data_IF_226149188372
#
_entry.id   IF_226149188372
#
_cell.length_a   1.000
_cell.length_b   1.000
_cell.length_c   1.000
_cell.angle_alpha   90.00
_cell.angle_beta   90.00
_cell.angle_gamma   90.00
#
_symmetry.space_group_name_H-M   'P 1'
#
loop_
_entity.id
_entity.type
_entity.pdbx_description
1 polymer ?
#
# COMPACT_ATOMS: atom_id res chain seq x y z
N UNK A 1 13.80 -4.39 3.39
CA UNK A 1 14.31 -3.32 2.61
C UNK A 1 14.14 -1.96 3.04
N UNK A 2 15.54 -0.99 2.40
CA UNK A 2 15.52 0.27 2.73
C UNK A 2 15.88 1.33 1.49
N UNK A 3 15.28 2.37 1.44
CA UNK A 3 15.22 2.80 0.07
C UNK A 3 15.48 4.39 0.35
N UNK A 4 15.79 5.00 -0.48
CA UNK A 4 15.83 6.66 -0.87
C UNK A 4 14.77 7.03 -1.82
N UNK A 5 13.57 7.52 -1.82
CA UNK A 5 12.28 8.40 -2.72
C UNK A 5 13.01 9.59 -2.89
N UNK A 6 13.85 10.21 -3.50
CA UNK A 6 14.63 11.64 -3.56
C UNK A 6 13.44 12.84 -3.73
N UNK A 7 12.78 12.07 -4.79
CA UNK A 7 11.78 13.30 -5.05
C UNK A 7 10.38 13.12 -4.60
N UNK A 8 10.24 12.73 -3.24
CA UNK A 8 8.86 12.55 -2.33
C UNK A 8 8.14 13.27 -1.90
N UNK A 9 7.32 13.82 -2.25
CA UNK A 9 6.61 14.68 -1.27
C UNK A 9 6.45 14.68 0.27
N UNK A 10 7.06 15.00 0.93
CA UNK A 10 7.34 14.91 2.51
C UNK A 10 5.86 15.35 3.35
N UNK A 11 5.44 14.71 4.15
CA UNK A 11 4.21 15.06 5.21
C UNK A 11 4.34 13.93 6.60
N UNK A 12 3.28 14.11 6.77
CA UNK A 12 3.04 13.19 8.17
C UNK A 12 2.90 11.82 7.66
N UNK A 13 2.92 11.36 6.67
CA UNK A 13 2.70 9.89 6.20
C UNK A 13 3.94 9.74 5.34
N UNK A 14 4.82 10.67 4.73
CA UNK A 14 5.42 10.74 3.67
C UNK A 14 7.47 10.82 4.12
N UNK A 15 8.09 10.27 3.81
CA UNK A 15 9.18 10.21 4.19
C UNK A 15 10.20 10.26 2.95
N UNK A 16 11.21 10.81 2.91
CA UNK A 16 12.65 10.55 1.50
C UNK A 16 12.99 9.37 2.30
N UNK A 17 12.85 8.56 3.72
CA UNK A 17 13.42 7.31 3.53
C UNK A 17 12.34 6.64 3.93
N UNK A 18 12.69 5.16 2.97
CA UNK A 18 11.28 4.07 3.45
C UNK A 18 11.89 3.38 3.52
N UNK A 19 11.40 2.33 4.70
CA UNK A 19 11.51 0.81 5.39
C UNK A 19 10.30 -0.08 4.90
N UNK A 20 10.89 -0.99 4.71
CA UNK A 20 9.60 -1.84 4.09
C UNK A 20 9.97 -3.77 4.38
N UNK A 21 9.24 -4.14 5.09
CA UNK A 21 9.13 -5.55 5.06
C UNK A 21 8.96 -6.20 3.44
N UNK A 22 9.88 -6.26 2.61
CA UNK A 22 9.62 -6.34 1.03
C UNK A 22 9.99 -8.26 0.66
N UNK A 23 8.55 -8.40 0.71
CA UNK A 23 8.32 -10.40 0.14
C UNK A 23 7.73 -10.65 -0.78
N UNK A 24 8.13 -11.74 -1.11
CA UNK A 24 8.04 -12.19 -2.14
C UNK A 24 7.78 -13.83 -2.29
N UNK A 25 6.90 -14.63 -2.79
CA UNK A 25 6.29 -15.40 -2.53
C UNK A 25 5.79 -16.55 -4.20
N UNK A 26 6.86 -17.45 -4.49
CA UNK A 26 6.37 -18.78 -5.43
C UNK A 26 5.20 -19.04 -5.41
N UNK A 27 4.07 -18.71 -6.28
CA UNK A 27 2.83 -19.57 -6.10
C UNK A 27 2.30 -20.27 -7.88
N UNK A 28 1.66 -20.68 -7.91
CA UNK A 28 0.88 -22.03 -8.70
C UNK A 28 0.49 -21.04 -10.23
N UNK A 29 0.28 -21.29 -11.14
CA UNK A 29 -0.84 -20.44 -12.12
C UNK A 29 -2.02 -20.75 -11.86
N UNK A 30 -2.65 -21.60 -11.37
CA UNK A 30 -4.28 -21.65 -10.25
C UNK A 30 -4.03 -20.68 -9.56
N UNK A 31 -2.71 -20.60 -8.68
CA UNK A 31 -2.96 -19.37 -7.63
C UNK A 31 -3.58 -18.01 -7.96
N UNK A 32 -3.59 -17.66 -9.36
CA UNK A 32 -3.88 -16.09 -9.51
C UNK A 32 -5.25 -16.41 -9.58
N UNK A 33 -5.95 -16.06 -8.56
CA UNK A 33 -7.18 -15.46 -8.29
C UNK A 33 -7.60 -14.79 -7.41
N UNK A 34 -8.79 -13.71 -7.37
CA UNK A 34 -9.39 -13.29 -6.08
C UNK A 34 -9.03 -13.80 -4.83
N UNK A 35 -9.56 -15.34 -5.03
CA UNK A 35 -9.79 -15.71 -3.79
C UNK A 35 -8.18 -15.61 -3.18
N UNK A 36 -7.20 -16.53 -3.70
CA UNK A 36 -5.88 -16.39 -3.29
C UNK A 36 -5.45 -15.14 -2.70
N UNK A 37 -5.36 -13.91 -3.77
CA UNK A 37 -5.08 -13.04 -3.06
C UNK A 37 -5.41 -12.33 -2.03
N UNK A 38 -7.39 -12.59 -1.90
CA UNK A 38 -7.81 -12.24 -0.71
C UNK A 38 -7.66 -12.75 0.79
N UNK A 39 -7.13 -14.29 0.70
CA UNK A 39 -6.60 -15.61 1.64
C UNK A 39 -5.22 -14.71 1.98
N UNK A 40 -4.19 -14.15 1.19
CA UNK A 40 -3.52 -14.05 1.64
C UNK A 40 -3.05 -12.36 2.14
N UNK A 41 -3.61 -11.70 2.02
CA UNK A 41 -4.21 -9.81 2.84
C UNK A 41 -4.99 -10.58 4.05
N UNK A 42 -5.56 -11.57 4.22
CA UNK A 42 -6.46 -11.94 5.51
C UNK A 42 -5.14 -12.43 6.31
N UNK A 43 -4.47 -13.16 6.09
CA UNK A 43 -3.09 -13.68 6.74
C UNK A 43 -2.04 -12.26 7.11
N UNK A 44 -1.95 -11.49 6.11
CA UNK A 44 -1.06 -10.56 6.69
C UNK A 44 -1.90 -9.46 7.31
N UNK A 45 -3.35 -9.21 7.33
CA UNK A 45 -3.76 -8.30 8.62
C UNK A 45 -4.08 -9.19 9.79
N UNK A 46 -4.27 -10.41 9.61
CA UNK A 46 -3.78 -11.13 11.14
C UNK A 46 -2.55 -11.19 11.64
N UNK A 47 -1.77 -11.23 10.97
CA UNK A 47 -0.24 -10.89 11.99
C UNK A 47 0.04 -9.68 12.50
N UNK A 48 -0.44 -8.12 11.29
CA UNK A 48 -0.86 -7.34 11.74
C UNK A 48 -1.24 -6.65 13.16
N UNK A 49 -2.72 -7.43 13.54
CA UNK A 49 -3.41 -7.32 14.86
C UNK A 49 -3.00 -8.10 15.53
N UNK A 50 -1.80 -9.46 15.38
CA UNK A 50 -1.42 -10.19 16.64
C UNK A 50 -0.42 -9.31 17.22
N UNK A 51 0.18 -8.15 16.23
CA UNK A 51 1.82 -7.65 16.72
C UNK A 51 0.80 -6.85 17.60
N UNK A 52 0.06 -5.81 16.92
CA UNK A 52 -0.87 -5.27 17.95
C UNK A 52 -0.98 -5.59 19.36
N UNK A 53 -1.69 -6.59 19.56
CA UNK A 53 -2.30 -6.82 20.36
C UNK A 53 -1.38 -7.20 21.40
N UNK A 54 0.07 -7.69 20.66
CA UNK A 54 0.95 -8.45 21.65
C UNK A 54 1.45 -7.04 22.18
N UNK A 55 1.70 -5.73 21.50
CA UNK A 55 1.82 -4.70 22.25
C UNK A 55 1.39 -3.90 22.77
N UNK A 56 -0.30 -3.82 23.02
CA UNK A 56 -1.00 -3.50 24.05
C UNK A 56 -0.33 -4.71 25.14
N UNK A 57 -0.34 -5.51 24.96
CA UNK A 57 -0.13 -6.22 25.99
C UNK A 57 1.22 -6.07 27.39
N UNK A 58 2.19 -6.13 25.95
CA UNK A 58 3.54 -5.43 26.58
C UNK A 58 3.77 -4.12 27.30
N UNK A 59 2.55 -3.24 26.66
CA UNK A 59 2.73 -1.72 26.72
C UNK A 59 1.45 -1.31 26.97
N UNK A 60 1.22 -1.40 28.61
CA UNK A 60 -0.50 -0.93 28.72
C UNK A 60 -0.79 0.54 28.61
N UNK A 61 -0.05 1.32 27.98
CA UNK A 61 0.23 2.64 27.47
C UNK A 61 -0.11 2.99 26.53
N UNK A 62 -0.48 1.57 25.33
CA UNK A 62 -0.99 2.03 24.20
C UNK A 62 -2.16 1.47 24.07
N UNK A 63 -3.02 2.11 23.04
CA UNK A 63 -4.76 2.22 23.09
C UNK A 63 -5.26 1.81 21.66
N UNK A 64 -3.80 1.67 20.66
CA UNK A 64 -4.31 1.49 19.29
C UNK A 64 -5.11 -0.05 18.91
N UNK A 65 -6.17 0.27 18.86
CA UNK A 65 -7.20 -1.21 18.01
C UNK A 65 -7.06 -1.10 16.73
N UNK A 66 -6.56 -2.18 16.34
CA UNK A 66 -6.77 -2.58 14.73
C UNK A 66 -7.93 -3.66 14.40
N UNK A 67 -8.80 -3.62 13.47
CA UNK A 67 -9.98 -4.61 12.93
C UNK A 67 -9.12 -5.57 12.36
N UNK A 68 -9.75 -6.83 12.57
CA UNK A 68 -9.03 -8.32 12.02
C UNK A 68 -9.89 -8.16 10.62
N UNK A 69 -11.28 -7.89 10.90
CA UNK A 69 -12.04 -7.98 9.33
C UNK A 69 -11.68 -7.16 8.45
N UNK A 70 -11.50 -7.88 7.41
CA UNK A 70 -10.90 -6.74 6.20
C UNK A 70 -12.24 -6.93 4.90
N UNK A 71 -12.47 -5.76 4.83
CA UNK A 71 -13.38 -5.05 3.55
C UNK A 71 -12.69 -5.19 2.05
N UNK A 72 -13.08 -6.03 0.91
CA UNK A 72 -12.57 -5.62 -0.16
C UNK A 72 -13.61 -5.27 -0.84
N UNK A 73 -12.66 -4.70 -1.70
CA UNK A 73 -13.62 -3.39 -2.68
C UNK A 73 -12.73 -3.08 -3.62
N UNK A 74 -12.95 -2.84 -4.68
CA UNK A 74 -12.68 -2.55 -5.88
C UNK A 74 -12.36 -0.56 -6.19
N UNK A 75 -11.15 -0.33 -6.90
CA UNK A 75 -11.04 1.66 -7.27
C UNK A 75 -12.66 1.62 -7.89
N UNK A 76 -12.99 0.67 -8.79
CA UNK A 76 -14.46 0.67 -9.55
C UNK A 76 -15.43 0.70 -8.88
N UNK A 77 -15.85 -0.20 -7.89
CA UNK A 77 -16.83 0.47 -7.21
C UNK A 77 -16.56 1.44 -6.64
N UNK A 78 -15.20 2.17 -5.49
CA UNK A 78 -15.60 2.83 -4.73
C UNK A 78 -15.86 4.45 -5.93
N UNK A 79 -15.15 4.30 -6.87
CA UNK A 79 -15.63 5.63 -8.15
C UNK A 79 -17.42 5.44 -8.65
N UNK A 80 -18.09 4.76 -8.64
CA UNK A 80 -19.62 4.03 -8.83
C UNK A 80 -20.16 4.77 -7.32
N UNK A 81 -19.51 4.48 -6.75
CA UNK A 81 -19.99 4.79 -5.23
C UNK A 81 -20.22 6.33 -4.70
N UNK A 82 -19.29 6.61 -4.87
CA UNK A 82 -18.67 8.28 -4.76
C UNK A 82 -17.68 8.93 -5.94
N UNK A 83 -18.57 9.38 -6.97
CA UNK A 83 -17.80 9.53 -8.40
C UNK A 83 -17.21 10.60 -8.41
N UNK A 84 -18.17 12.04 -6.91
CA UNK A 84 -17.80 13.30 -7.02
C UNK A 84 -16.70 13.40 -6.15
N UNK A 85 -16.08 12.46 -5.60
CA UNK A 85 -14.59 11.87 -4.91
C UNK A 85 -13.63 12.18 -5.46
N UNK A 86 -12.36 12.46 -5.32
CA UNK A 86 -11.31 12.18 -5.09
C UNK A 86 -11.03 11.03 -4.82
N UNK A 87 -9.91 9.96 -5.57
CA UNK A 87 -9.35 9.36 -4.81
C UNK A 87 -9.21 8.81 -3.55
N UNK A 88 -8.35 9.72 -2.84
CA UNK A 88 -7.96 9.99 -1.84
C UNK A 88 -9.38 10.36 -0.73
N UNK A 89 -10.23 10.57 -1.35
CA UNK A 89 -11.59 10.99 -0.22
C UNK A 89 -12.41 9.83 -0.24
N UNK A 90 -12.35 9.03 -1.58
CA UNK A 90 -12.74 7.22 -1.21
C UNK A 90 -11.84 6.62 -0.66
N UNK A 91 -11.31 6.49 -0.69
CA UNK A 91 -10.02 5.87 0.43
C UNK A 91 -10.49 6.24 2.18
N UNK A 92 -10.68 7.47 2.18
CA UNK A 92 -10.99 8.32 3.45
C UNK A 92 -12.48 7.75 3.60
N UNK A 93 -13.63 8.04 2.80
CA UNK A 93 -14.91 7.41 2.79
C UNK A 93 -15.05 6.20 3.24
N UNK A 94 -13.80 4.73 2.74
CA UNK A 94 -14.50 3.38 2.74
C UNK A 94 -14.04 3.65 4.13
N UNK A 95 -12.85 4.14 4.56
CA UNK A 95 -11.71 3.53 5.73
C UNK A 95 -12.74 4.09 7.19
N UNK A 96 -13.50 5.20 6.59
CA UNK A 96 -14.56 5.44 8.12
C UNK A 96 -15.49 4.63 8.04
N UNK A 97 -16.22 4.03 7.15
CA UNK A 97 -17.12 3.11 7.56
C UNK A 97 -16.36 1.58 7.94
N UNK A 98 -15.32 1.31 7.07
CA UNK A 98 -14.54 -0.23 7.23
C UNK A 98 -13.14 -0.02 7.70
N UNK A 99 -12.87 0.15 8.90
CA UNK A 99 -11.54 0.77 9.75
C UNK A 99 -10.49 -0.61 8.98
N UNK A 100 -10.70 -1.67 8.36
CA UNK A 100 -9.84 -2.30 7.54
C UNK A 100 -10.19 -2.52 6.06
N UNK A 101 -9.48 -2.16 5.45
CA UNK A 101 -9.81 -2.35 3.91
C UNK A 101 -8.89 -2.67 2.83
N UNK A 102 -8.88 -3.87 2.11
CA UNK A 102 -8.18 -3.90 0.94
C UNK A 102 -8.80 -3.60 -0.72
N UNK A 103 -7.97 -2.03 -0.90
CA UNK A 103 -8.56 -1.89 -1.86
C UNK A 103 -8.09 -2.13 -3.17
N UNK A 104 -8.65 -2.93 -4.03
CA UNK A 104 -8.18 -3.57 -5.32
C UNK A 104 -8.12 -3.27 -6.20
N UNK A 105 -7.68 -3.72 -7.79
CA UNK A 105 -6.94 -3.18 -8.93
C UNK A 105 -6.79 -1.63 -8.96
N UNK A 106 -5.43 -1.38 -8.74
CA UNK A 106 -4.81 -0.04 -8.67
C UNK A 106 -4.35 -0.10 -9.69
N UNK A 107 -4.09 0.63 -10.59
CA UNK A 107 -3.22 0.63 -11.84
C UNK A 107 -4.02 1.31 -13.02
N UNK A 108 -5.01 0.68 -13.64
CA UNK A 108 -5.85 0.70 -14.44
C UNK A 108 -6.58 2.01 -14.79
N UNK A 109 -6.76 2.60 -15.73
CA UNK A 109 -8.07 3.17 -15.94
C UNK A 109 -9.43 3.59 -15.67
N UNK A 110 -10.09 4.22 -14.54
CA UNK A 110 -11.29 3.47 -14.48
C UNK A 110 -12.60 4.08 -15.55
N UNK A 111 -13.42 3.77 -15.35
CA UNK A 111 -14.33 3.60 -16.23
C UNK A 111 -14.96 5.29 -16.53
N UNK A 112 -14.88 5.75 -15.24
CA UNK A 112 -16.04 7.44 -15.46
C UNK A 112 -14.98 8.41 -15.76
N UNK A 113 -13.55 8.71 -14.93
CA UNK A 113 -12.67 9.78 -15.06
C UNK A 113 -11.90 9.03 -16.11
N UNK A 114 -11.70 8.02 -16.90
CA UNK A 114 -10.45 8.05 -18.17
C UNK A 114 -9.04 8.29 -17.38
N UNK A 115 -9.28 7.96 -15.83
CA UNK A 115 -7.57 8.11 -15.00
C UNK A 115 -7.31 7.15 -14.18
N UNK A 116 -6.74 6.36 -14.29
CA UNK A 116 -6.25 5.15 -12.74
C UNK A 116 -6.45 6.12 -11.85
N UNK A 117 -6.97 5.10 -10.28
CA UNK A 117 -7.26 5.77 -9.25
C UNK A 117 -5.97 6.14 -8.33
N UNK A 118 -4.96 5.86 -8.92
CA UNK A 118 -3.41 5.76 -8.07
C UNK A 118 -2.56 5.25 -9.37
N UNK A 119 -1.23 5.85 -9.19
CA UNK A 119 -0.28 5.18 -10.21
C UNK A 119 0.02 3.92 -9.65
N UNK A 120 0.38 3.02 -10.78
CA UNK A 120 1.13 1.67 -10.61
C UNK A 120 2.06 1.99 -11.56
N UNK A 121 2.87 0.85 -11.29
CA UNK A 121 4.12 0.60 -12.36
C UNK A 121 3.73 -0.65 -13.27
N UNK A 122 3.81 -0.77 -14.58
CA UNK A 122 3.35 -1.53 -15.40
C UNK A 122 4.19 -2.72 -15.11
N UNK A 123 5.52 -3.27 -14.29
CA UNK A 123 6.60 -4.12 -14.70
C UNK A 123 6.51 -5.35 -13.48
N UNK A 124 5.18 -5.30 -12.35
CA UNK A 124 5.56 -5.89 -11.18
C UNK A 124 3.81 -6.41 -10.89
N UNK A 125 3.29 -5.80 -10.83
CA UNK A 125 1.97 -6.24 -10.28
C UNK A 125 1.01 -6.79 -11.73
N UNK A 126 0.01 -7.70 -11.40
CA UNK A 126 -0.88 -7.09 -11.95
C UNK A 126 -2.56 -6.57 -12.10
N UNK A 127 -2.59 -5.42 -12.51
CA UNK A 127 -3.53 -4.21 -11.95
C UNK A 127 -5.22 -4.92 -11.60
N UNK A 128 -5.22 -6.33 -12.37
CA UNK A 128 -6.23 -7.19 -12.22
C UNK A 128 -6.38 -7.76 -10.75
N UNK A 129 -5.21 -8.31 -10.24
CA UNK A 129 -4.64 -8.49 -9.09
C UNK A 129 -4.10 -8.30 -8.14
N UNK A 130 -4.03 -6.87 -7.58
CA UNK A 130 -3.45 -6.43 -6.78
C UNK A 130 -4.18 -5.32 -5.95
N UNK A 131 -3.66 -4.52 -4.81
CA UNK A 131 -4.43 -3.63 -4.17
C UNK A 131 -3.63 -3.30 -2.81
N UNK A 132 -4.24 -2.21 -2.37
CA UNK A 132 -3.61 -1.39 -0.61
C UNK A 132 -4.54 -1.84 0.62
N UNK A 133 -3.42 -2.43 1.20
CA UNK A 133 -3.90 -2.44 2.30
C UNK A 133 -4.15 -1.23 3.12
N UNK A 134 -5.55 -0.78 3.32
CA UNK A 134 -5.96 0.33 4.20
C UNK A 134 -6.42 0.28 5.38
N UNK A 135 -5.84 0.61 6.30
CA UNK A 135 -6.31 0.79 7.82
C UNK A 135 -6.79 2.22 8.28
N UNK A 136 -7.88 2.59 9.03
CA UNK A 136 -8.58 3.84 9.11
C UNK A 136 -7.06 4.48 10.83
N UNK A 137 -7.01 5.50 10.52
CA UNK A 137 -5.99 6.49 11.55
C UNK A 137 -6.89 7.21 12.16
N UNK A 138 -7.14 7.00 13.77
CA UNK A 138 -7.78 8.05 14.54
C UNK A 138 -7.24 9.28 14.84
N UNK A 139 -5.85 9.02 14.78
CA UNK A 139 -4.81 10.19 15.03
C UNK A 139 -5.09 11.40 13.96
N UNK A 140 -4.99 11.34 12.73
CA UNK A 140 -5.22 11.59 11.55
C UNK A 140 -6.48 11.94 11.14
N UNK A 141 -7.46 11.32 11.62
CA UNK A 141 -8.77 10.87 10.80
C UNK A 141 -9.46 10.84 9.70
N UNK A 142 -7.93 9.73 9.06
CA UNK A 142 -7.91 9.47 7.90
C UNK A 142 -7.90 7.74 7.25
N UNK A 143 -7.55 7.90 5.82
CA UNK A 143 -7.27 6.53 5.54
C UNK A 143 -5.62 6.72 5.26
N UNK A 144 -5.16 5.08 6.27
CA UNK A 144 -3.49 5.25 5.96
C UNK A 144 -2.92 3.80 5.70
N UNK A 145 -2.43 4.27 4.18
CA UNK A 145 -1.85 2.72 3.62
C UNK A 145 -0.84 1.67 4.31
N UNK A 146 -0.77 1.10 4.69
CA UNK A 146 0.41 0.04 5.70
C UNK A 146 0.85 -1.03 4.71
N UNK A 147 0.48 -1.27 3.54
CA UNK A 147 0.75 -2.27 2.54
C UNK A 147 0.86 -1.84 1.09
N UNK A 148 1.32 -2.02 -0.19
CA UNK A 148 1.02 -1.99 -1.30
C UNK A 148 1.79 -3.91 -1.93
N UNK A 149 0.75 -4.47 -2.54
CA UNK A 149 0.45 -6.02 -2.87
C UNK A 149 -0.21 -6.33 -3.65
N UNK A 150 0.17 -7.39 -4.44
CA UNK A 150 -0.31 -8.39 -5.42
C UNK A 150 0.49 -9.97 -5.91
N UNK A 151 -0.49 -10.19 -6.68
CA UNK A 151 -0.48 -11.30 -7.66
C UNK A 151 0.39 -10.45 -8.61
N UNK A 152 1.91 -11.02 -9.13
CA UNK A 152 2.45 -9.87 -10.07
C UNK A 152 2.67 -10.42 -11.39
N UNK A 153 3.06 -9.36 -12.53
CA UNK A 153 2.67 -10.03 -13.46
C UNK A 153 2.97 -11.20 -14.30
N UNK A 154 1.95 -11.34 -15.19
CA UNK A 154 2.53 -12.92 -15.92
C UNK A 154 2.75 -12.04 -17.74
N UNK A 155 3.06 -13.05 -18.67
CA UNK A 155 3.52 -12.75 -19.71
C UNK A 155 2.34 -12.00 -20.79
N UNK A 156 0.92 -12.28 -20.21
CA UNK A 156 -0.09 -11.52 -20.87
C UNK A 156 -0.72 -10.18 -20.34
N UNK A 157 -0.36 -9.91 -18.50
CA UNK A 157 -0.91 -9.21 -18.40
C UNK A 157 0.55 -7.95 -18.48
N UNK A 158 1.68 -8.48 -18.40
CA UNK A 158 2.82 -7.20 -18.31
C UNK A 158 2.69 -6.78 -20.15
N UNK A 159 2.26 -7.94 -20.95
CA UNK A 159 2.34 -7.34 -22.60
C UNK A 159 1.44 -6.34 -22.61
N UNK A 160 0.27 -6.49 -21.71
CA UNK A 160 -1.02 -5.24 -21.67
C UNK A 160 -0.53 -3.98 -21.48
N UNK A 161 -0.11 -4.11 -19.70
CA UNK A 161 0.18 -2.59 -18.92
C UNK A 161 1.45 -2.34 -19.47
N UNK A 162 2.35 -2.36 -20.42
CA UNK A 162 4.00 -2.16 -20.70
C UNK A 162 3.14 -1.05 -22.02
N UNK A 163 2.63 -2.07 -22.75
CA UNK A 163 1.80 -1.62 -24.40
C UNK A 163 0.51 -0.17 -23.75
N UNK A 164 0.12 -0.23 -22.62
CA UNK A 164 -0.94 0.47 -21.97
C UNK A 164 -0.56 1.72 -21.44
N UNK A 165 0.78 1.71 -20.54
CA UNK A 165 1.89 2.86 -20.52
C UNK A 165 2.79 3.27 -21.37
N UNK A 166 2.84 2.84 -22.44
CA UNK A 166 3.66 3.40 -23.31
C UNK A 166 4.88 2.80 -23.07
N UNK A 167 5.11 2.44 -22.68
CA UNK A 167 6.42 1.26 -21.76
C UNK A 167 6.48 -0.03 -22.92
N UNK A 168 6.98 -0.08 -24.14
CA UNK A 168 7.64 -0.94 -24.72
C UNK A 168 8.67 -1.22 -24.91
N UNK A 169 9.33 -0.54 -24.85
CA UNK A 169 11.48 -0.29 -24.74
C UNK A 169 11.51 -1.02 -23.66
N UNK A 170 10.78 -1.10 -22.58
CA UNK A 170 11.27 -1.86 -21.76
C UNK A 170 11.57 -3.50 -21.60
N UNK A 171 10.59 -3.66 -22.74
CA UNK A 171 11.06 -5.62 -22.91
C UNK A 171 11.89 -5.53 -23.63
N UNK A 172 13.10 -4.97 -24.28
CA UNK A 172 13.91 -5.43 -24.25
C UNK A 172 15.42 -5.57 -23.28
N UNK A 173 14.60 -5.01 -21.81
CA UNK A 173 15.54 -5.45 -20.55
C UNK A 173 15.67 -6.78 -20.02
N UNK A 174 16.27 -7.28 -19.76
CA UNK A 174 16.39 -8.47 -18.95
C UNK A 174 15.28 -9.01 -18.45
N UNK A 175 15.33 -8.27 -17.30
CA UNK A 175 14.20 -9.04 -16.35
C UNK A 175 12.36 -9.37 -17.08
N UNK A 176 12.35 -8.20 -18.27
CA UNK A 176 11.15 -8.24 -19.46
C UNK A 176 11.56 -9.65 -19.99
N UNK A 177 12.16 -9.43 -20.90
CA UNK A 177 13.08 -10.69 -21.52
C UNK A 177 12.24 -11.92 -20.96
N UNK A 178 13.25 -12.56 -20.11
CA UNK A 178 12.72 -13.16 -18.92
C UNK A 178 11.50 -13.51 -18.75
N UNK A 179 10.92 -12.47 -18.05
CA UNK A 179 9.34 -12.65 -17.63
C UNK A 179 8.52 -13.02 -18.94
N UNK A 180 8.77 -12.25 -20.18
CA UNK A 180 8.10 -12.56 -21.47
C UNK A 180 7.94 -14.04 -22.19
N UNK A 181 9.10 -14.38 -21.80
CA UNK A 181 9.68 -15.93 -21.96
C UNK A 181 9.21 -17.01 -21.40
N UNK A 182 8.60 -16.76 -20.32
CA UNK A 182 7.88 -17.69 -19.11
C UNK A 182 8.80 -18.48 -18.65
N UNK A 183 10.58 -17.74 -18.24
CA UNK A 183 11.40 -18.11 -17.40
C UNK A 183 11.52 -17.66 -16.19
N UNK A 184 10.70 -16.77 -15.48
CA UNK A 184 10.33 -16.82 -14.02
C UNK A 184 9.43 -17.39 -13.53
N UNK A 185 9.58 -17.76 -12.49
CA UNK A 185 8.57 -18.33 -11.32
C UNK A 185 7.33 -16.92 -11.40
N UNK A 186 6.16 -17.34 -11.16
CA UNK A 186 4.60 -16.71 -10.85
C UNK A 186 4.95 -16.63 -9.14
N UNK A 187 4.75 -15.33 -8.86
CA UNK A 187 4.85 -14.49 -7.71
C UNK A 187 3.53 -13.88 -6.96
N UNK A 188 3.54 -14.13 -5.54
CA UNK A 188 2.49 -12.81 -5.06
C UNK A 188 3.60 -12.16 -4.08
N UNK A 189 3.37 -11.00 -4.13
CA UNK A 189 4.57 -10.28 -3.26
C UNK A 189 4.09 -8.59 -3.02
N UNK A 190 4.58 -7.88 -1.71
CA UNK A 190 4.20 -7.08 -1.64
C UNK A 190 5.42 -6.25 -0.49
N UNK A 191 5.14 -4.84 -0.51
CA UNK A 191 5.84 -3.89 0.89
C UNK A 191 5.24 -3.67 2.27
N UNK A 192 5.28 -3.96 3.09
CA UNK A 192 4.58 -3.67 4.30
C UNK A 192 5.49 -2.58 4.99
N UNK A 193 5.00 -1.28 4.71
CA UNK A 193 6.10 -0.30 5.38
C UNK A 193 5.89 -0.21 7.12
N UNK A 194 7.52 -0.20 7.39
CA UNK A 194 7.85 -0.83 8.45
C UNK A 194 7.70 0.37 9.73
N UNK A 195 7.79 2.16 9.32
CA UNK A 195 7.76 2.94 9.65
C UNK A 195 6.20 3.58 10.01
N UNK A 196 5.64 3.63 8.58
CA UNK A 196 4.10 3.30 8.87
C UNK A 196 3.35 2.07 9.75
N UNK A 197 4.27 1.32 9.46
CA UNK A 197 3.40 0.38 11.01
C UNK A 197 3.38 0.74 12.35
N UNK A 198 4.74 1.27 12.68
CA UNK A 198 5.67 1.79 13.94
C UNK A 198 3.97 2.80 14.29
N UNK A 199 4.02 3.88 13.03
CA UNK A 199 3.42 4.82 13.90
C UNK A 199 1.82 4.56 13.77
N UNK A 200 1.21 4.28 13.23
CA UNK A 200 0.01 3.30 13.29
C UNK A 200 -0.13 3.01 14.98
N UNK A 201 0.88 1.54 15.12
CA UNK A 201 0.56 1.04 15.95
C UNK A 201 0.62 1.68 17.69
N UNK A 202 1.80 2.65 17.75
CA UNK A 202 2.27 3.26 18.61
C UNK A 202 1.04 4.61 18.96
N UNK A 203 0.31 4.95 17.78
CA UNK A 203 -0.15 6.11 17.86
C UNK A 203 0.41 7.47 17.60
N UNK A 204 1.62 7.50 16.52
CA UNK A 204 2.30 8.88 16.52
C UNK A 204 1.00 9.93 15.66
N UNK A 205 1.56 11.04 15.83
CA UNK A 205 0.89 11.38 14.16
C UNK A 205 1.47 12.36 13.23
N UNK A 206 3.37 11.96 13.12
CA UNK A 206 4.34 11.98 12.34
C UNK A 206 5.11 10.51 12.13
N UNK A 207 5.58 10.46 10.89
CA UNK A 207 6.39 9.48 10.98
C UNK A 207 8.09 9.60 10.79
N UNK A 208 8.10 11.01 11.15
CA UNK A 208 9.20 10.90 11.46
C UNK A 208 9.53 11.10 13.23
N UNK A 209 8.26 10.71 13.88
CA UNK A 209 8.60 10.41 15.19
C UNK A 209 8.96 9.31 15.79
N UNK A 210 9.25 8.00 14.64
CA UNK A 210 9.74 6.73 14.44
C UNK A 210 10.32 6.54 13.70
N UNK A 211 11.17 7.38 12.94
CA UNK A 211 11.93 6.98 12.33
C UNK A 211 13.18 8.42 11.74
N UNK A 212 13.98 8.10 11.68
CA UNK A 212 15.24 9.11 11.33
C UNK A 212 15.25 9.67 9.96
N UNK A 213 14.93 10.94 9.75
CA UNK A 213 14.93 11.29 8.51
C UNK A 213 15.29 13.09 8.53
N UNK A 214 14.93 13.46 6.52
CA UNK A 214 15.12 15.19 6.31
C UNK A 214 14.31 15.59 6.33
N UNK A 215 13.60 16.38 6.92
CA UNK A 215 12.41 17.22 6.85
C UNK A 215 13.09 19.12 6.96
N UNK A 216 11.86 19.22 5.73
CA UNK A 216 12.05 21.23 5.98
C UNK A 216 11.95 21.55 7.56
N UNK A 217 12.38 23.07 7.62
CA UNK A 217 12.23 23.45 8.75
C UNK A 217 11.23 24.17 9.83
N UNK A 218 10.27 24.43 8.35
CA UNK A 218 8.25 24.61 8.86
C UNK A 218 7.77 23.07 9.21
N UNK A 219 8.19 21.78 8.59
CA UNK A 219 7.69 20.83 9.86
C UNK A 219 8.01 20.98 10.93
N UNK A 220 9.44 20.90 11.24
CA UNK A 220 10.22 20.72 12.38
C UNK A 220 9.12 21.89 13.45
N UNK A 221 9.37 23.18 12.73
CA UNK A 221 8.92 24.25 13.94
C UNK A 221 7.63 23.97 14.29
N UNK A 222 6.76 23.30 12.90
CA UNK A 222 5.26 23.07 13.79
C UNK A 222 5.06 21.67 14.71
N UNK A 223 5.87 20.84 13.97
CA UNK A 223 5.65 19.55 15.27
C UNK A 223 6.02 19.95 16.58
N UNK A 224 7.27 20.72 16.75
CA UNK A 224 8.23 20.97 18.08
C UNK A 224 6.84 22.13 18.58
N UNK A 225 6.29 22.79 18.09
CA UNK A 225 5.00 23.99 18.40
C UNK A 225 3.81 22.72 19.06
N UNK A 226 3.85 21.49 18.41
CA UNK A 226 2.38 20.80 18.75
C UNK A 226 2.93 19.98 19.80
N UNK A 227 3.98 19.79 20.10
CA UNK A 227 4.84 18.96 21.23
C UNK A 227 5.46 17.73 20.62
N UNK A 228 5.79 17.94 19.43
CA UNK A 228 5.57 16.20 18.64
C UNK A 228 6.99 16.43 18.44
N UNK A 229 7.85 15.01 18.65
CA UNK A 229 9.10 14.90 18.94
C UNK A 229 9.83 14.27 17.97
N UNK A 230 10.11 14.89 16.48
CA UNK A 230 10.75 14.14 15.62
C UNK A 230 12.32 13.78 15.75
N UNK A 231 12.68 12.94 15.06
CA UNK A 231 13.82 11.56 15.63
C UNK A 231 15.29 12.28 14.52
#
# INVERSE_FOLDING_TARGET
MNAIRRDEEVDNLHSIYVDQWDWEKVIERRDRTVDFLEQTVRAIVGAVVETNDALQIAFPSLHTVLDREVYFVTTQELEDRWPDYTPKQREDAICKEHHTVFLMQIGDDLHRSGKPHDGRAPDYDDWALNGDILMYNPVLDRSFEISSMGIRVDEVSMDYQLHKRGCDDRRELPFHKMLLAGELPLTIGGGIGQSRLCMLMIGTCHIGEVQASLWDKETLDACAKAGVMIL
#
